data_IF_544040092322
#
_entry.id   IF_544040092322
#
_cell.length_a   1.000
_cell.length_b   1.000
_cell.length_c   1.000
_cell.angle_alpha   90.00
_cell.angle_beta   90.00
_cell.angle_gamma   90.00
#
_symmetry.space_group_name_H-M   'P 1'
#
loop_
_entity.id
_entity.type
_entity.pdbx_description
1 polymer ?
#
# COMPACT_ATOMS: atom_id res chain seq x y z
N UNK A 1 16.81 2.26 -9.14
CA UNK A 1 16.42 0.94 -7.94
C UNK A 1 16.44 1.08 -6.71
N UNK A 2 17.59 2.08 -6.52
CA UNK A 2 17.97 2.87 -5.21
C UNK A 2 16.76 3.69 -4.45
N UNK A 3 15.92 4.24 -5.54
CA UNK A 3 15.04 5.28 -4.69
C UNK A 3 13.89 4.44 -4.55
N UNK A 4 13.56 3.10 -5.33
CA UNK A 4 12.68 1.83 -4.85
C UNK A 4 13.42 1.22 -2.99
N UNK A 5 14.53 1.07 -3.06
CA UNK A 5 14.63 0.59 -2.17
C UNK A 5 14.59 1.46 -1.03
N UNK A 6 14.92 3.06 -1.04
CA UNK A 6 14.66 3.89 -0.16
C UNK A 6 13.25 3.83 0.64
N UNK A 7 11.86 3.49 -0.15
CA UNK A 7 11.22 3.76 -0.56
C UNK A 7 10.77 2.87 0.40
N UNK A 8 10.54 1.14 0.41
CA UNK A 8 10.60 0.62 1.06
C UNK A 8 11.46 0.44 2.33
N UNK A 9 12.68 0.65 2.53
CA UNK A 9 13.03 1.04 4.09
C UNK A 9 12.08 2.17 4.94
N UNK A 10 12.04 3.45 4.10
CA UNK A 10 10.60 4.21 4.78
C UNK A 10 9.61 3.50 5.05
N UNK A 11 8.55 2.79 4.27
CA UNK A 11 7.76 2.15 5.17
C UNK A 11 8.16 0.86 6.31
N UNK A 12 8.89 0.16 6.14
CA UNK A 12 9.72 0.34 7.18
C UNK A 12 9.61 0.53 8.46
N UNK A 13 10.21 1.71 8.53
CA UNK A 13 10.41 2.87 10.02
C UNK A 13 9.17 3.42 9.83
N UNK A 14 8.51 3.77 9.06
CA UNK A 14 6.82 4.54 9.15
C UNK A 14 5.87 3.39 9.73
N UNK A 15 5.79 2.26 9.41
CA UNK A 15 4.91 1.34 9.86
C UNK A 15 3.55 1.41 9.79
N UNK A 16 3.25 2.44 8.81
CA UNK A 16 1.36 2.18 8.58
C UNK A 16 1.00 1.17 8.19
N UNK A 17 -0.84 1.28 8.89
CA UNK A 17 -1.58 0.44 9.02
C UNK A 17 -1.79 0.09 7.44
N UNK A 18 -2.29 1.08 7.01
CA UNK A 18 -3.11 0.73 5.22
C UNK A 18 -1.92 1.28 4.41
N UNK A 19 -1.97 1.01 2.58
CA UNK A 19 -1.40 1.58 2.17
C UNK A 19 -1.38 0.93 0.92
N UNK A 20 -1.61 1.88 -0.18
CA UNK A 20 -1.94 1.43 -1.58
C UNK A 20 -0.94 1.56 -2.51
N UNK A 21 -0.63 0.63 -3.69
CA UNK A 21 0.30 1.04 -4.84
C UNK A 21 -0.22 1.06 -6.00
N UNK A 22 0.22 1.87 -6.70
CA UNK A 22 -0.31 2.08 -7.91
C UNK A 22 0.46 2.63 -9.42
N UNK A 23 0.48 1.81 -10.40
CA UNK A 23 2.10 1.86 -11.34
C UNK A 23 1.84 2.75 -12.25
N UNK A 24 2.91 3.71 -12.40
CA UNK A 24 2.66 5.19 -13.10
C UNK A 24 2.15 4.87 -14.39
N UNK A 25 1.16 5.88 -14.97
CA UNK A 25 -0.27 5.82 -16.38
C UNK A 25 0.18 6.97 -17.32
N UNK A 26 1.15 7.43 -17.73
CA UNK A 26 0.89 8.61 -18.50
C UNK A 26 0.05 9.16 -19.15
N UNK A 27 -0.79 9.55 -18.35
CA UNK A 27 -2.10 10.33 -18.84
C UNK A 27 -1.96 11.36 -19.73
N UNK A 28 -3.01 11.81 -20.62
CA UNK A 28 -2.87 12.91 -21.14
C UNK A 28 -2.04 14.33 -20.44
N UNK A 29 -2.09 15.01 -20.62
CA UNK A 29 -1.64 16.77 -20.13
C UNK A 29 -0.64 16.22 -18.59
N UNK A 30 -0.30 15.25 -18.20
CA UNK A 30 0.54 15.24 -16.84
C UNK A 30 1.65 15.49 -16.96
N UNK A 31 2.34 16.71 -16.43
CA UNK A 31 3.36 17.36 -16.07
C UNK A 31 4.70 16.58 -16.12
N UNK A 32 4.19 15.30 -15.30
CA UNK A 32 5.03 14.15 -15.25
C UNK A 32 5.66 13.85 -16.61
N UNK A 33 5.09 13.79 -17.97
CA UNK A 33 5.55 13.56 -19.11
C UNK A 33 6.23 14.81 -19.45
N UNK A 34 6.53 15.35 -19.17
CA UNK A 34 7.19 16.03 -19.66
C UNK A 34 8.86 16.35 -19.18
N UNK A 35 9.13 15.40 -17.99
CA UNK A 35 10.07 14.67 -17.47
C UNK A 35 10.95 13.84 -18.43
N UNK A 36 11.94 14.38 -18.96
CA UNK A 36 12.43 14.00 -19.88
C UNK A 36 13.42 12.38 -19.33
N UNK A 37 12.67 11.83 -18.97
CA UNK A 37 13.17 10.03 -18.55
C UNK A 37 13.08 9.39 -19.43
N UNK A 38 13.33 7.99 -18.79
CA UNK A 38 13.30 6.46 -19.65
C UNK A 38 12.30 6.28 -18.96
N UNK A 39 10.85 6.15 -19.60
CA UNK A 39 9.75 5.21 -18.90
C UNK A 39 10.43 3.63 -18.59
N UNK A 40 9.83 3.29 -17.20
CA UNK A 40 10.32 2.54 -16.75
C UNK A 40 9.54 0.94 -17.30
N UNK A 41 9.70 0.16 -18.14
CA UNK A 41 9.73 -0.90 -18.80
C UNK A 41 8.26 -1.83 -17.69
N UNK A 42 7.06 -2.31 -18.39
CA UNK A 42 6.14 -2.89 -17.56
C UNK A 42 6.15 -3.92 -16.39
N UNK A 43 7.51 -4.83 -17.20
CA UNK A 43 7.93 -5.88 -16.02
C UNK A 43 8.51 -5.54 -14.87
N UNK A 44 9.35 -4.67 -15.50
CA UNK A 44 9.80 -3.53 -14.12
C UNK A 44 8.61 -3.20 -13.08
N UNK A 45 7.93 -2.64 -13.28
CA UNK A 45 6.77 -1.83 -13.10
C UNK A 45 6.35 -3.04 -12.20
N UNK A 46 5.72 -4.05 -13.20
CA UNK A 46 4.97 -5.18 -12.25
C UNK A 46 5.92 -5.36 -11.03
N UNK A 47 7.35 -6.36 -10.94
CA UNK A 47 8.06 -6.82 -10.14
C UNK A 47 8.27 -5.60 -8.58
N UNK A 48 7.71 -4.40 -9.39
CA UNK A 48 8.30 -3.64 -8.45
C UNK A 48 6.95 -3.26 -7.25
N UNK A 49 5.97 -3.35 -8.25
CA UNK A 49 4.41 -3.34 -7.29
C UNK A 49 4.24 -5.04 -6.55
N UNK A 50 4.78 -5.69 -6.96
CA UNK A 50 4.81 -6.52 -6.48
C UNK A 50 5.68 -7.60 -4.82
N UNK A 51 6.65 -6.75 -5.37
CA UNK A 51 7.64 -6.39 -4.11
C UNK A 51 6.88 -5.57 -3.14
N UNK A 52 6.57 -4.51 -3.23
CA UNK A 52 5.98 -3.32 -2.47
C UNK A 52 4.85 -3.75 -1.72
N UNK A 53 3.86 -4.96 -2.36
CA UNK A 53 2.71 -5.04 -1.93
C UNK A 53 2.95 -6.31 -0.82
N UNK A 54 3.86 -7.15 -1.13
CA UNK A 54 4.54 -8.06 -0.21
C UNK A 54 5.21 -7.41 0.78
N UNK A 55 5.74 -6.35 0.73
CA UNK A 55 6.28 -5.55 2.23
C UNK A 55 5.46 -5.01 2.62
N UNK A 56 4.51 -4.68 2.03
CA UNK A 56 3.30 -3.30 3.21
C UNK A 56 2.48 -4.74 3.87
N UNK A 57 2.29 -5.58 3.01
CA UNK A 57 1.35 -7.03 3.54
C UNK A 57 1.91 -7.77 5.03
N UNK A 58 3.29 -7.51 4.87
CA UNK A 58 3.99 -7.84 6.54
C UNK A 58 4.26 -6.95 7.07
N UNK A 59 3.73 -5.73 7.00
CA UNK A 59 4.12 -4.40 7.67
C UNK A 59 2.06 -4.74 8.58
N UNK A 60 1.56 -5.01 7.40
CA UNK A 60 0.32 -4.74 8.01
C UNK A 60 -0.47 -5.77 9.10
N UNK A 61 0.10 -7.13 8.61
CA UNK A 61 -0.31 -7.84 9.10
C UNK A 61 0.59 -7.64 10.48
N UNK A 62 1.00 -7.21 10.80
CA UNK A 62 2.35 -6.96 12.44
C UNK A 62 1.26 -6.09 13.00
N UNK A 63 0.70 -4.87 12.33
CA UNK A 63 -0.23 -3.66 13.09
C UNK A 63 -0.89 -4.31 13.26
N UNK A 64 -1.91 -5.50 12.47
CA UNK A 64 -3.47 -6.06 13.10
C UNK A 64 -3.06 -6.91 14.04
N UNK A 65 -1.86 -7.59 14.35
CA UNK A 65 -1.75 -8.37 15.53
C UNK A 65 -1.63 -7.36 16.41
N UNK A 66 -1.01 -6.43 16.50
CA UNK A 66 -0.93 -5.79 17.87
C UNK A 66 -2.71 -4.85 18.36
N UNK A 67 -3.47 -5.29 17.77
CA UNK A 67 -4.85 -4.88 17.94
C UNK A 67 -5.70 -6.44 18.65
N UNK A 68 -5.03 -7.18 18.21
CA UNK A 68 -5.57 -8.82 19.26
C UNK A 68 -5.80 -8.64 20.63
N UNK A 69 -6.89 -8.62 21.88
CA UNK A 69 -6.57 -8.42 22.92
C UNK A 69 -7.40 -6.94 23.09
N UNK A 70 -7.53 -5.99 22.60
CA UNK A 70 -7.70 -4.46 22.64
C UNK A 70 -9.33 -4.33 22.46
N UNK A 71 -9.87 -3.83 23.58
CA UNK A 71 -11.08 -3.33 23.28
C UNK A 71 -11.08 -2.07 22.30
N UNK A 72 -11.87 -2.21 21.35
CA UNK A 72 -12.07 -1.32 20.41
C UNK A 72 -13.25 -0.23 20.16
N UNK A 73 -13.76 1.21 20.09
CA UNK A 73 -14.47 1.66 19.48
C UNK A 73 -15.35 0.86 18.07
N UNK A 74 -16.55 0.42 17.93
CA UNK A 74 -16.85 -0.27 16.63
C UNK A 74 -18.16 0.32 16.31
N UNK A 75 -18.44 0.53 14.80
CA UNK A 75 -19.76 1.08 14.35
C UNK A 75 -20.53 0.23 13.42
N UNK A 76 -22.04 -0.34 13.96
CA UNK A 76 -22.94 -1.92 13.55
C UNK A 76 -23.62 -1.20 12.16
N UNK A 77 -22.93 -1.71 11.17
CA UNK A 77 -23.55 -1.14 10.09
C UNK A 77 -24.68 -2.24 9.63
N UNK A 78 -25.18 -2.88 10.01
CA UNK A 78 -26.39 -3.67 9.91
C UNK A 78 -27.09 -4.39 11.40
N UNK A 79 -28.18 -4.33 11.59
CA UNK A 79 -28.36 -5.54 12.84
C UNK A 79 -29.18 -6.73 12.02
N UNK A 80 -29.13 -7.77 12.00
CA UNK A 80 -30.25 -9.10 11.46
C UNK A 80 -30.92 -9.80 12.41
N UNK A 81 -31.43 -11.09 11.77
CA UNK A 81 -31.66 -11.88 12.84
C UNK A 81 -30.61 -12.53 14.22
N UNK A 82 -29.50 -12.43 13.66
CA UNK A 82 -28.76 -12.95 14.41
C UNK A 82 -28.00 -12.11 15.17
N UNK A 83 -27.78 -10.77 14.81
CA UNK A 83 -27.52 -9.69 15.80
C UNK A 83 -26.44 -8.59 14.86
N UNK A 84 -25.79 -7.47 15.48
CA UNK A 84 -25.09 -6.87 14.84
C UNK A 84 -23.87 -6.86 13.95
N UNK A 85 -24.06 -6.95 12.52
CA UNK A 85 -23.32 -7.06 11.85
C UNK A 85 -22.57 -5.77 11.47
#
# INVERSE_FOLDING_TARGET
EEDFQYLLNWLTEAQLDRVGCFQYSPVEGAPANLLDLAVVPDDVKQDRWDRFMAHQQAISSARLQMRVGREIEVLVDEVDEQGAV
#
